data_IF_817690018412
#
_entry.id   IF_817690018412
#
_cell.length_a   1.000
_cell.length_b   1.000
_cell.length_c   1.000
_cell.angle_alpha   90.00
_cell.angle_beta   90.00
_cell.angle_gamma   90.00
#
_symmetry.space_group_name_H-M   'P 1'
#
loop_
_entity.id
_entity.type
_entity.pdbx_description
1 polymer ?
#
# COMPACT_ATOMS: atom_id res chain seq x y z
N UNK A 1 27.59 10.91 -18.42
CA UNK A 1 26.08 11.36 -17.94
C UNK A 1 25.15 10.04 -18.19
N UNK A 2 24.64 9.45 -17.29
CA UNK A 2 23.63 8.67 -17.19
C UNK A 2 22.58 9.46 -17.65
N UNK A 3 21.74 9.31 -18.52
CA UNK A 3 20.59 9.99 -18.85
C UNK A 3 19.57 10.15 -17.66
N UNK A 4 19.00 11.11 -18.09
CA UNK A 4 18.03 11.76 -16.89
C UNK A 4 16.63 10.66 -17.09
N UNK A 5 16.65 9.49 -16.48
CA UNK A 5 15.45 8.80 -16.04
C UNK A 5 14.25 9.24 -15.59
N UNK A 6 12.99 9.86 -16.54
CA UNK A 6 12.42 10.59 -15.73
C UNK A 6 11.05 9.32 -15.50
N UNK A 7 10.29 9.86 -14.62
CA UNK A 7 8.85 9.05 -14.39
C UNK A 7 8.41 8.98 -15.50
N UNK A 8 7.19 7.81 -16.09
CA UNK A 8 6.55 8.56 -16.97
C UNK A 8 4.99 8.80 -17.00
N UNK A 9 4.82 9.50 -17.94
CA UNK A 9 3.34 10.02 -17.27
C UNK A 9 2.22 9.28 -16.96
N UNK A 10 1.25 9.51 -16.45
CA UNK A 10 0.14 9.29 -16.18
C UNK A 10 -0.54 8.35 -17.64
N UNK A 11 -0.32 9.76 -18.82
CA UNK A 11 -0.85 8.48 -20.37
C UNK A 11 -0.25 7.48 -20.62
N UNK A 12 1.47 7.63 -20.57
CA UNK A 12 2.21 6.64 -20.67
C UNK A 12 1.74 5.58 -20.06
N UNK A 13 1.60 5.59 -18.49
CA UNK A 13 0.86 4.59 -17.71
C UNK A 13 -0.09 4.08 -18.42
N UNK A 14 -1.05 4.59 -18.69
CA UNK A 14 -2.56 4.15 -18.96
C UNK A 14 -2.49 3.64 -20.81
N UNK A 15 -1.79 4.23 -21.38
CA UNK A 15 -1.34 3.50 -22.46
C UNK A 15 -0.80 1.90 -22.46
N UNK A 16 -0.46 1.76 -21.71
CA UNK A 16 -0.04 0.42 -21.18
C UNK A 16 -0.95 -1.07 -20.46
N UNK A 17 -2.00 -0.11 -19.98
CA UNK A 17 -3.18 -0.88 -19.46
C UNK A 17 -4.19 -1.43 -20.19
N UNK A 18 -4.22 -2.41 -20.36
CA UNK A 18 -5.59 -2.64 -20.59
C UNK A 18 -7.22 -2.87 -19.89
N UNK A 19 -6.36 -2.49 -18.89
CA UNK A 19 -7.44 -2.24 -17.46
C UNK A 19 -7.96 -0.62 -17.57
N UNK A 20 -6.96 0.19 -18.07
CA UNK A 20 -7.31 1.45 -17.37
C UNK A 20 -8.64 1.94 -18.13
N UNK A 21 -9.20 2.76 -16.86
CA UNK A 21 -10.96 2.94 -17.37
C UNK A 21 -11.80 2.04 -17.54
N UNK A 22 -11.32 0.86 -17.17
CA UNK A 22 -12.61 -0.62 -16.90
C UNK A 22 -12.16 -1.18 -15.72
N UNK A 23 -11.38 -0.86 -14.81
CA UNK A 23 -11.44 -1.90 -13.58
C UNK A 23 -11.15 -0.13 -12.11
N UNK A 24 -11.77 -0.49 -11.33
CA UNK A 24 -11.45 0.47 -10.34
C UNK A 24 -9.94 0.26 -9.32
N UNK A 25 -9.22 -1.21 -9.43
CA UNK A 25 -8.06 -1.47 -9.12
C UNK A 25 -7.25 -2.28 -10.30
N UNK A 26 -6.79 -1.30 -11.34
CA UNK A 26 -6.02 -2.20 -12.44
C UNK A 26 -5.15 -2.73 -12.03
N UNK A 27 -4.46 -3.72 -12.52
CA UNK A 27 -2.70 -4.19 -12.61
C UNK A 27 -1.83 -3.05 -12.69
N UNK A 28 -1.16 -3.22 -11.82
CA UNK A 28 0.10 -1.98 -11.42
C UNK A 28 0.81 -2.54 -12.91
N UNK A 29 1.44 -1.40 -13.83
CA UNK A 29 2.28 -1.41 -14.84
C UNK A 29 3.67 -1.56 -14.10
N UNK A 30 4.09 -2.19 -14.88
CA UNK A 30 5.96 -2.40 -15.28
C UNK A 30 6.59 -1.39 -16.20
N UNK A 31 7.52 -1.14 -15.56
CA UNK A 31 8.74 -0.68 -16.50
C UNK A 31 10.14 -0.94 -16.16
N UNK A 32 10.35 -2.38 -16.15
CA UNK A 32 11.49 -3.30 -16.02
C UNK A 32 12.93 -2.06 -16.32
N UNK A 33 12.67 -1.63 -17.64
CA UNK A 33 13.70 -0.05 -17.97
C UNK A 33 14.14 0.55 -17.05
N UNK A 34 13.47 0.68 -15.81
CA UNK A 34 13.44 1.76 -14.92
C UNK A 34 13.41 1.11 -13.90
N UNK A 35 13.11 -0.45 -13.72
CA UNK A 35 13.15 -1.06 -12.06
C UNK A 35 11.96 -0.35 -11.85
N UNK A 36 10.88 -0.03 -12.02
CA UNK A 36 9.93 1.16 -11.74
C UNK A 36 8.41 -0.25 -11.82
N UNK A 37 7.46 0.08 -10.89
CA UNK A 37 5.94 -0.24 -10.63
C UNK A 37 5.57 0.87 -10.54
N UNK A 38 4.16 0.90 -11.36
CA UNK A 38 3.02 1.70 -11.21
C UNK A 38 2.06 1.55 -11.22
N UNK A 39 1.59 1.53 -9.36
CA UNK A 39 0.39 1.17 -9.02
C UNK A 39 -0.88 2.48 -9.51
N UNK A 40 -1.84 2.01 -9.65
CA UNK A 40 -2.92 3.42 -10.14
C UNK A 40 -4.52 2.78 -10.13
N UNK A 41 -4.69 3.83 -10.09
CA UNK A 41 -7.13 3.92 -10.02
C UNK A 41 -7.44 4.74 -9.47
N UNK A 42 -8.89 4.82 -9.96
CA UNK A 42 -9.35 5.63 -9.06
C UNK A 42 -9.75 5.17 -7.58
N UNK A 43 -9.47 4.38 -6.73
CA UNK A 43 -9.97 3.62 -5.64
C UNK A 43 -8.09 3.42 -4.90
N UNK A 44 -7.31 3.67 -5.76
CA UNK A 44 -6.24 3.97 -5.35
C UNK A 44 -5.71 5.21 -4.46
N UNK A 45 -5.15 5.01 -3.44
CA UNK A 45 -4.93 6.51 -2.83
C UNK A 45 -3.54 6.79 -2.29
N UNK A 46 -3.26 8.32 -2.03
CA UNK A 46 -2.54 8.97 -1.77
C UNK A 46 -1.39 8.62 -0.49
N UNK A 47 -2.23 8.05 0.71
CA UNK A 47 -1.91 7.35 2.00
C UNK A 47 -1.15 6.23 2.03
N UNK A 48 -1.32 5.34 0.66
CA UNK A 48 -0.71 4.22 0.73
C UNK A 48 0.76 4.57 0.21
N UNK A 49 1.50 5.67 -0.30
CA UNK A 49 2.44 5.74 -1.07
C UNK A 49 2.97 6.55 0.40
N UNK A 50 2.19 7.38 1.35
CA UNK A 50 2.79 7.95 2.74
C UNK A 50 2.93 6.56 3.03
N UNK A 51 1.95 5.99 3.77
CA UNK A 51 2.42 4.23 4.44
C UNK A 51 3.61 3.83 4.35
N UNK A 52 3.79 3.53 2.88
CA UNK A 52 4.90 2.75 2.32
C UNK A 52 6.39 3.38 2.65
N UNK A 53 6.36 5.20 2.38
CA UNK A 53 7.54 5.80 2.94
C UNK A 53 7.57 5.95 4.29
N UNK A 54 6.96 6.02 5.23
CA UNK A 54 7.10 6.46 6.77
C UNK A 54 7.06 4.60 7.12
N UNK A 55 6.92 3.48 6.90
CA UNK A 55 7.24 2.39 7.40
C UNK A 55 8.95 2.32 6.47
N UNK A 56 9.08 2.16 5.77
CA UNK A 56 10.41 2.34 5.00
C UNK A 56 11.54 3.33 5.70
N UNK A 57 11.39 4.48 5.92
CA UNK A 57 12.14 5.01 6.87
C UNK A 57 12.39 4.71 8.43
N UNK A 58 10.73 4.13 9.29
CA UNK A 58 10.72 4.17 10.31
C UNK A 58 11.23 2.28 10.99
N UNK A 59 11.11 1.49 10.03
CA UNK A 59 11.63 0.66 10.33
C UNK A 59 12.64 0.01 9.16
N UNK A 60 13.90 0.32 8.22
CA UNK A 60 14.66 1.01 7.59
C UNK A 60 15.46 -0.82 7.78
N UNK A 61 15.32 -1.20 6.89
CA UNK A 61 16.20 -2.59 6.78
C UNK A 61 15.38 -3.93 7.53
N UNK A 62 14.14 -3.74 7.97
CA UNK A 62 14.01 -4.59 9.04
C UNK A 62 12.59 -5.29 8.34
N UNK A 63 11.76 -3.92 7.37
CA UNK A 63 10.79 -4.74 6.80
C UNK A 63 10.86 -4.21 5.12
N UNK A 64 10.86 -5.73 4.47
CA UNK A 64 10.93 -5.29 3.08
C UNK A 64 10.06 -4.61 2.39
N UNK A 65 9.93 -3.02 1.61
CA UNK A 65 8.98 -2.04 1.59
C UNK A 65 9.45 -1.39 0.13
N UNK A 66 8.69 -1.38 -0.88
CA UNK A 66 9.10 -0.93 -2.31
C UNK A 66 9.40 0.90 -2.17
N UNK A 67 10.70 1.13 -2.13
CA UNK A 67 10.91 2.60 -1.65
C UNK A 67 9.64 3.31 -2.81
N UNK A 68 9.28 4.26 -2.61
CA UNK A 68 7.87 5.28 -3.48
C UNK A 68 8.90 6.29 -3.84
N UNK A 69 9.15 6.35 -5.35
CA UNK A 69 9.48 7.58 -5.75
C UNK A 69 8.67 8.64 -5.99
N UNK A 70 7.33 8.60 -5.85
CA UNK A 70 6.38 9.74 -5.73
C UNK A 70 5.14 9.20 -5.92
N UNK A 71 4.39 10.21 -6.38
CA UNK A 71 2.84 9.88 -6.63
C UNK A 71 2.27 11.18 -7.52
N UNK A 72 1.21 10.83 -8.44
CA UNK A 72 0.27 12.07 -9.06
C UNK A 72 -1.39 12.00 -9.24
N UNK A 73 -1.70 12.67 -8.94
CA UNK A 73 -3.15 12.77 -9.50
C UNK A 73 -3.84 13.54 -10.14
N UNK A 74 -3.88 12.57 -11.56
CA UNK A 74 -4.70 13.12 -12.67
C UNK A 74 -6.22 13.02 -12.98
N UNK A 75 -6.95 14.14 -12.53
CA UNK A 75 -8.46 13.96 -12.27
C UNK A 75 -9.21 12.97 -10.70
N UNK A 76 -9.97 11.55 -11.03
CA UNK A 76 -10.08 10.58 -9.96
C UNK A 76 -9.07 9.50 -9.68
N UNK A 77 -7.66 9.88 -10.93
CA UNK A 77 -6.88 8.63 -10.87
C UNK A 77 -6.03 8.72 -9.65
N UNK A 78 -5.13 8.14 -8.63
CA UNK A 78 -4.10 8.38 -8.30
C UNK A 78 -2.89 7.27 -8.87
N UNK A 79 -1.91 7.28 -9.26
CA UNK A 79 -0.89 7.32 -9.97
C UNK A 79 0.55 6.79 -8.76
N UNK A 80 1.06 5.92 -7.74
CA UNK A 80 1.67 5.59 -6.98
C UNK A 80 3.32 5.13 -8.38
N UNK A 81 3.90 5.85 -8.12
CA UNK A 81 5.57 5.15 -8.45
C UNK A 81 6.46 4.91 -7.79
N UNK A 82 6.88 3.72 -7.79
CA UNK A 82 7.45 2.44 -6.53
C UNK A 82 8.72 2.00 -7.41
N UNK A 83 9.51 1.62 -6.53
CA UNK A 83 10.69 0.48 -6.98
C UNK A 83 10.02 -0.73 -7.16
N UNK A 84 10.17 -1.48 -8.75
CA UNK A 84 10.22 -2.78 -9.12
C UNK A 84 10.72 -3.81 -8.44
N UNK A 85 10.58 -3.98 -6.85
CA UNK A 85 11.28 -5.73 -6.37
C UNK A 85 11.34 -6.65 -7.55
N UNK A 86 12.58 -7.13 -6.90
CA UNK A 86 12.50 -8.51 -8.48
C UNK A 86 12.65 -9.51 -7.68
N UNK A 87 12.21 -10.72 -8.18
CA UNK A 87 11.44 -11.72 -7.43
C UNK A 87 10.22 -12.50 -8.39
N UNK A 88 10.08 -13.28 -7.67
CA UNK A 88 8.96 -14.34 -7.94
C UNK A 88 7.41 -14.36 -6.87
N UNK A 89 6.33 -13.90 -7.01
CA UNK A 89 5.12 -14.25 -5.99
C UNK A 89 5.86 -15.55 -4.91
N UNK A 90 5.26 -15.51 -4.06
CA UNK A 90 5.29 -16.71 -3.04
C UNK A 90 3.74 -17.44 -3.67
N UNK A 91 2.98 -16.91 -4.52
CA UNK A 91 1.59 -17.48 -4.99
C UNK A 91 2.24 -18.50 -6.25
N UNK A 92 3.00 -17.74 -7.10
CA UNK A 92 3.82 -18.63 -8.19
C UNK A 92 4.77 -19.79 -8.34
N UNK A 93 5.45 -19.31 -6.53
CA UNK A 93 6.70 -20.90 -6.42
C UNK A 93 6.16 -21.88 -5.48
N UNK A 94 4.94 -21.20 -4.54
CA UNK A 94 4.49 -22.26 -3.37
C UNK A 94 4.70 -23.93 -3.61
N UNK A 95 3.79 -24.14 -4.82
CA UNK A 95 3.84 -26.00 -5.18
C UNK A 95 4.97 -26.45 -5.53
N UNK A 96 6.28 -25.30 -5.97
CA UNK A 96 7.76 -25.93 -5.90
C UNK A 96 8.01 -25.79 -4.95
N UNK A 97 8.16 -25.25 -3.75
CA UNK A 97 8.94 -25.20 -3.07
C UNK A 97 8.98 -26.50 -1.90
N UNK A 98 10.26 -26.52 -1.17
CA UNK A 98 10.60 -27.54 -0.20
C UNK A 98 9.53 -27.60 1.03
N UNK A 99 9.25 -28.22 1.97
CA UNK A 99 9.20 -28.42 2.96
C UNK A 99 9.71 -27.30 3.89
N UNK A 100 11.23 -27.58 3.61
CA UNK A 100 12.37 -26.85 4.22
C UNK A 100 12.31 -25.64 4.22
N UNK A 101 12.35 -24.99 2.74
CA UNK A 101 11.90 -23.45 2.09
C UNK A 101 10.72 -23.18 2.72
N UNK A 102 9.71 -24.13 2.63
CA UNK A 102 8.11 -23.53 3.52
C UNK A 102 8.42 -22.52 4.94
N UNK A 103 9.36 -23.80 5.23
CA UNK A 103 9.90 -23.77 6.75
C UNK A 103 10.83 -22.51 7.45
N UNK A 104 11.28 -22.26 6.50
CA UNK A 104 11.95 -20.91 6.44
C UNK A 104 11.07 -19.72 6.10
N UNK A 105 10.55 -19.65 5.20
CA UNK A 105 9.49 -19.06 5.10
C UNK A 105 8.70 -18.62 6.20
N UNK A 106 8.16 -19.33 6.39
CA UNK A 106 7.21 -19.52 7.91
C UNK A 106 7.94 -18.88 9.11
N UNK A 107 8.98 -18.50 8.95
CA UNK A 107 9.77 -18.37 10.35
C UNK A 107 10.78 -16.56 10.02
N UNK A 108 10.39 -16.15 8.58
CA UNK A 108 10.78 -15.31 8.29
C UNK A 108 9.69 -14.09 8.45
N UNK A 109 8.25 -14.77 8.39
CA UNK A 109 7.20 -13.71 8.67
C UNK A 109 7.19 -13.13 9.80
N UNK A 110 7.08 -14.09 11.52
CA UNK A 110 7.14 -13.27 12.37
C UNK A 110 8.46 -11.92 12.66
N UNK A 111 9.49 -12.16 11.92
CA UNK A 111 10.86 -10.93 11.77
C UNK A 111 10.07 -9.41 11.16
N UNK A 112 9.34 -10.04 10.28
CA UNK A 112 8.63 -8.90 9.69
C UNK A 112 7.60 -8.12 9.94
N UNK A 113 6.34 -8.92 10.95
CA UNK A 113 5.55 -8.36 10.93
C UNK A 113 5.80 -8.11 12.57
N UNK A 114 6.64 -8.11 13.23
CA UNK A 114 6.61 -7.72 14.86
C UNK A 114 7.17 -6.14 14.34
N UNK A 115 8.12 -6.05 14.02
CA UNK A 115 8.51 -4.55 13.69
C UNK A 115 7.48 -3.48 13.20
N UNK A 116 6.55 -4.25 12.46
CA UNK A 116 5.29 -3.61 11.78
C UNK A 116 4.46 -3.68 13.28
N UNK A 117 4.24 -4.42 13.65
CA UNK A 117 3.23 -4.09 15.38
C UNK A 117 3.94 -3.06 16.16
N UNK A 118 5.07 -2.50 16.37
CA UNK A 118 5.92 -1.63 16.87
C UNK A 118 5.69 -0.66 16.82
N UNK A 119 5.30 -0.16 15.45
CA UNK A 119 4.96 1.01 15.04
C UNK A 119 4.33 1.55 15.64
N UNK A 120 4.72 3.13 16.36
CA UNK A 120 3.78 3.80 17.68
C UNK A 120 3.49 5.05 16.83
N UNK A 121 1.90 5.95 16.94
CA UNK A 121 1.90 6.89 17.07
C UNK A 121 2.65 7.80 17.61
N UNK A 122 3.00 8.59 17.55
CA UNK A 122 3.36 10.25 18.72
C UNK A 122 2.15 10.43 20.17
N UNK A 123 2.66 9.94 20.82
CA UNK A 123 1.89 9.95 21.90
C UNK A 123 1.00 11.01 22.46
N UNK A 124 1.17 12.39 21.86
CA UNK A 124 0.38 13.56 21.96
C UNK A 124 -0.64 13.51 20.80
N UNK A 125 -0.18 12.88 19.95
CA UNK A 125 -1.43 13.00 18.60
C UNK A 125 -1.76 11.42 18.10
N UNK A 126 -2.23 10.56 18.80
CA UNK A 126 -3.12 9.47 19.15
C UNK A 126 -4.50 9.31 18.68
N UNK A 127 -4.58 9.02 17.21
CA UNK A 127 -5.78 8.51 16.72
C UNK A 127 -6.16 7.25 16.04
N UNK A 128 -7.30 7.07 15.84
CA UNK A 128 -7.78 5.41 14.80
C UNK A 128 -8.15 6.06 13.77
N UNK A 129 -7.41 5.75 12.50
CA UNK A 129 -7.48 7.02 11.58
C UNK A 129 -6.98 6.63 10.24
N UNK A 130 -6.69 6.87 8.98
CA UNK A 130 -5.28 7.10 8.23
C UNK A 130 -4.30 7.98 8.36
N UNK A 131 -3.25 7.25 7.96
CA UNK A 131 -1.77 7.98 8.06
C UNK A 131 -1.84 9.63 8.02
N UNK A 132 -3.01 10.31 7.29
CA UNK A 132 -2.94 11.74 7.64
C UNK A 132 -3.68 12.12 8.00
N UNK A 133 -4.64 11.68 8.68
CA UNK A 133 -5.15 11.70 10.29
C UNK A 133 -6.92 12.12 9.34
N UNK A 134 -7.17 11.12 7.97
CA UNK A 134 -8.75 10.91 7.54
C UNK A 134 -9.03 10.06 8.40
N UNK A 135 -10.63 9.70 7.61
CA UNK A 135 -11.63 8.16 8.33
C UNK A 135 -10.55 7.30 8.08
N UNK A 136 -11.08 6.19 8.30
CA UNK A 136 -10.86 4.86 9.29
C UNK A 136 -10.81 4.27 7.16
N UNK A 137 -9.83 3.68 6.43
CA UNK A 137 -10.69 3.36 5.29
C UNK A 137 -9.71 1.50 5.34
N UNK A 138 -10.67 1.04 5.63
CA UNK A 138 -10.57 -0.76 5.19
C UNK A 138 -11.73 -1.14 4.42
N UNK A 139 -11.25 -2.15 3.67
CA UNK A 139 -11.96 -2.75 2.95
C UNK A 139 -13.63 -3.04 3.81
N UNK A 140 -13.25 -3.63 5.21
CA UNK A 140 -14.79 -3.80 5.39
C UNK A 140 -15.59 -2.79 6.00
N UNK A 141 -15.28 -1.38 5.68
CA UNK A 141 -16.04 -0.10 5.74
C UNK A 141 -16.26 0.22 4.07
N UNK A 142 -15.66 -0.44 3.11
CA UNK A 142 -15.78 -0.06 1.88
C UNK A 142 -17.58 0.49 1.55
N UNK A 143 -18.53 -0.06 2.24
CA UNK A 143 -19.85 0.37 1.98
C UNK A 143 -20.80 0.76 3.08
N UNK A 144 -20.13 1.33 4.25
CA UNK A 144 -20.31 2.03 5.54
C UNK A 144 -19.96 3.33 5.03
N UNK A 145 -20.80 4.24 6.20
CA UNK A 145 -20.55 5.73 6.42
C UNK A 145 -19.16 5.86 6.89
N UNK A 146 -18.77 6.74 5.90
CA UNK A 146 -17.35 6.94 6.53
C UNK A 146 -16.94 7.06 7.98
N UNK A 147 -15.79 6.50 8.58
CA UNK A 147 -16.08 7.22 10.09
C UNK A 147 -14.62 7.53 10.21
N UNK A 148 -14.46 8.50 11.33
CA UNK A 148 -12.90 9.58 12.10
C UNK A 148 -12.41 9.82 11.14
N UNK A 149 -11.43 10.37 11.36
CA UNK A 149 -10.31 10.03 12.65
C UNK A 149 -11.12 10.17 14.24
N UNK A 150 -10.71 9.40 14.98
CA UNK A 150 -11.29 8.64 16.28
C UNK A 150 -9.98 9.53 17.24
N UNK A 151 -10.62 10.38 18.57
CA UNK A 151 -9.39 10.51 19.23
C UNK A 151 -9.54 9.25 20.37
N UNK A 152 -10.38 8.03 20.63
CA UNK A 152 -10.35 7.17 21.69
C UNK A 152 -10.64 6.06 20.91
N UNK A 153 -10.56 4.76 21.11
CA UNK A 153 -11.02 3.72 21.47
C UNK A 153 -12.68 3.37 21.23
N UNK A 154 -13.10 4.31 22.51
CA UNK A 154 -14.83 4.54 22.73
C UNK A 154 -15.18 5.05 21.68
N UNK A 155 -14.80 6.17 21.32
CA UNK A 155 -15.53 6.90 19.77
C UNK A 155 -15.29 5.78 18.90
N UNK A 156 -14.85 4.92 18.42
CA UNK A 156 -14.26 3.97 16.95
C UNK A 156 -15.55 3.23 17.47
N UNK A 157 -15.16 2.46 18.50
CA UNK A 157 -16.57 1.52 19.23
C UNK A 157 -17.66 1.74 18.96
N UNK A 158 -17.83 2.93 19.62
CA UNK A 158 -19.54 3.46 19.63
C UNK A 158 -19.94 3.72 17.93
N UNK A 159 -18.75 4.31 17.00
CA UNK A 159 -19.19 4.56 15.57
C UNK A 159 -19.53 3.18 15.21
N UNK A 160 -18.55 1.88 15.21
CA UNK A 160 -18.47 0.86 14.88
C UNK A 160 -19.65 -0.15 14.99
N UNK A 161 -20.18 0.43 16.25
CA UNK A 161 -21.68 -0.14 17.04
C UNK A 161 -22.98 0.41 16.33
N UNK A 162 -22.45 1.13 15.82
CA UNK A 162 -24.08 2.45 15.07
C UNK A 162 -23.95 1.56 13.46
N UNK A 163 -22.72 0.66 12.89
CA UNK A 163 -22.81 0.50 11.49
C UNK A 163 -24.25 -0.64 10.84
N UNK A 164 -24.88 -0.28 10.23
CA UNK A 164 -26.05 -1.21 9.65
C UNK A 164 -25.43 -2.38 9.89
N UNK A 165 -25.74 -3.53 10.51
CA UNK A 165 -25.65 -4.95 10.27
C UNK A 165 -26.35 -5.82 9.41
N UNK A 166 -25.71 -5.97 8.34
CA UNK A 166 -26.90 -7.00 7.17
C UNK A 166 -26.30 -8.33 7.78
#
# INVERSE_FOLDING_TARGET
MPGKRCLPTPAEVAARSKQFGNHPRPRPVRFDDLNLVVKFGPLVRVEEAICLRMIGAALSGKVPVPEVYGWRVDGRYVFIYMELVQGETLHDRWDSLSNGDRTVICNQLPEIISPLRDVAQEPTNRFIGSITGQSCNDHIFKDMPQGGPFNTTKEFSDWFASLPQH
#
